data_IF_765478001113
#
_entry.id   IF_765478001113
#
_cell.length_a   1.000
_cell.length_b   1.000
_cell.length_c   1.000
_cell.angle_alpha   90.00
_cell.angle_beta   90.00
_cell.angle_gamma   90.00
#
_symmetry.space_group_name_H-M   'P 1'
#
loop_
_entity.id
_entity.type
_entity.pdbx_description
1 polymer ?
#
# COMPACT_ATOMS: atom_id res chain seq x y z
N UNK A 1 -16.85 23.45 12.55
CA UNK A 1 -16.70 22.08 13.40
C UNK A 1 -15.73 21.70 13.49
N UNK A 2 -14.95 21.02 14.55
CA UNK A 2 -13.79 20.43 14.88
C UNK A 2 -14.49 19.35 15.33
N UNK A 3 -14.11 17.88 14.05
CA UNK A 3 -14.72 16.76 14.59
C UNK A 3 -13.87 16.15 15.79
N UNK A 4 -15.02 16.39 16.48
CA UNK A 4 -14.59 15.11 17.55
C UNK A 4 -13.85 14.24 17.48
N UNK A 5 -12.82 13.91 17.96
CA UNK A 5 -12.13 12.40 18.12
C UNK A 5 -13.03 11.43 18.43
N UNK A 6 -13.72 10.62 17.90
CA UNK A 6 -14.50 9.04 18.19
C UNK A 6 -13.56 8.06 18.63
N UNK A 7 -12.93 8.34 20.07
CA UNK A 7 -12.08 7.32 20.73
C UNK A 7 -12.75 6.45 21.52
N UNK A 8 -12.65 5.46 22.13
CA UNK A 8 -13.04 4.50 22.80
C UNK A 8 -12.58 4.87 24.40
N UNK A 9 -13.04 5.05 25.35
CA UNK A 9 -12.63 5.01 26.67
C UNK A 9 -12.28 3.99 27.15
N UNK A 10 -11.24 3.09 27.26
CA UNK A 10 -10.38 2.04 28.00
C UNK A 10 -9.48 2.35 28.23
N UNK A 11 -8.92 0.85 29.13
CA UNK A 11 -7.69 1.21 29.57
C UNK A 11 -6.13 1.51 28.53
N UNK A 12 -6.70 1.33 27.56
CA UNK A 12 -4.84 1.66 26.61
C UNK A 12 -4.85 3.37 26.41
N UNK A 13 -5.76 4.26 26.12
CA UNK A 13 -6.50 5.10 26.65
C UNK A 13 -5.91 5.86 27.28
N UNK A 14 -6.00 5.25 28.70
CA UNK A 14 -5.72 5.52 30.61
C UNK A 14 -4.02 5.71 30.58
N UNK A 15 -3.48 4.50 29.77
CA UNK A 15 -1.85 4.04 29.78
C UNK A 15 -1.54 4.96 28.77
N UNK A 16 -2.03 5.19 27.65
CA UNK A 16 -1.36 6.62 26.90
C UNK A 16 -1.46 7.84 27.21
N UNK A 17 -2.55 8.04 27.91
CA UNK A 17 -2.30 9.85 28.57
C UNK A 17 -1.29 9.47 29.65
N UNK A 18 -1.51 8.49 30.63
CA UNK A 18 -0.53 8.36 31.68
C UNK A 18 0.97 8.42 30.98
N UNK A 19 1.55 8.13 30.09
CA UNK A 19 2.80 8.20 29.53
C UNK A 19 2.79 9.59 28.74
N UNK A 20 2.15 10.44 27.87
CA UNK A 20 1.78 11.54 28.01
C UNK A 20 1.90 12.65 29.06
N UNK A 21 1.27 12.44 29.70
CA UNK A 21 1.24 13.49 31.55
C UNK A 21 2.70 12.75 31.96
N UNK A 22 3.07 11.85 32.24
CA UNK A 22 4.40 11.72 32.64
C UNK A 22 5.64 12.27 31.79
N UNK A 23 5.66 12.09 30.49
CA UNK A 23 6.72 12.94 29.42
C UNK A 23 6.12 14.60 29.60
N UNK A 24 5.30 14.92 29.54
CA UNK A 24 5.10 16.38 29.56
C UNK A 24 5.68 16.68 30.96
N UNK A 25 5.89 16.30 32.24
CA UNK A 25 6.54 16.96 33.67
C UNK A 25 7.72 16.58 33.57
N UNK A 26 8.33 15.99 32.82
CA UNK A 26 10.18 15.83 32.63
C UNK A 26 10.77 16.23 32.05
N UNK A 27 12.22 16.49 32.31
CA UNK A 27 13.18 16.32 31.20
C UNK A 27 14.02 15.51 30.65
N UNK A 28 14.30 15.22 29.82
CA UNK A 28 14.95 13.74 29.08
C UNK A 28 16.32 14.16 28.74
N UNK A 29 17.61 13.71 28.70
CA UNK A 29 19.08 14.09 27.97
C UNK A 29 19.14 13.41 27.25
N UNK A 30 18.45 12.46 26.75
CA UNK A 30 18.89 11.25 25.62
C UNK A 30 18.45 11.51 24.24
N UNK A 31 18.71 10.55 23.80
CA UNK A 31 17.49 11.06 22.15
C UNK A 31 15.99 10.71 22.62
N UNK A 32 15.43 11.97 21.81
CA UNK A 32 13.86 12.09 21.99
C UNK A 32 13.60 11.79 20.60
N UNK A 33 12.23 12.04 20.45
CA UNK A 33 11.26 12.10 19.20
C UNK A 33 9.77 12.97 19.76
N UNK A 34 9.58 13.89 18.73
CA UNK A 34 8.87 14.44 18.85
C UNK A 34 7.30 14.27 18.10
N UNK A 35 6.51 13.96 19.43
CA UNK A 35 5.45 13.52 19.16
C UNK A 35 4.23 14.29 19.44
N UNK A 36 3.11 14.40 18.49
CA UNK A 36 1.49 14.58 18.91
C UNK A 36 1.01 14.53 19.50
N UNK A 37 0.31 14.81 20.57
CA UNK A 37 -0.26 13.76 21.44
C UNK A 37 -1.55 14.01 20.80
N UNK A 38 -2.32 15.11 20.33
CA UNK A 38 -3.22 14.24 18.93
C UNK A 38 -2.46 14.48 17.72
N UNK A 39 -2.42 13.26 17.31
CA UNK A 39 -1.31 13.11 15.72
C UNK A 39 -2.38 13.69 14.73
N UNK A 40 -1.44 14.76 13.93
CA UNK A 40 -2.12 15.59 12.68
C UNK A 40 -2.93 14.89 12.08
N UNK A 41 -2.73 13.69 11.45
CA UNK A 41 -3.84 12.76 10.64
C UNK A 41 -5.28 12.70 11.26
N UNK A 42 -5.14 12.67 12.55
CA UNK A 42 -6.35 13.34 13.49
C UNK A 42 -6.73 14.19 13.42
N UNK A 43 -6.31 15.61 13.13
CA UNK A 43 -6.69 16.60 13.24
C UNK A 43 -5.95 17.63 13.91
N UNK A 44 -5.05 16.93 14.61
CA UNK A 44 -4.07 17.47 15.88
C UNK A 44 -3.16 19.19 15.18
N UNK A 45 -2.93 19.86 16.26
CA UNK A 45 -1.88 21.51 15.59
C UNK A 45 -0.41 20.88 16.08
N UNK A 46 -0.34 21.88 15.67
CA UNK A 46 1.24 21.86 15.66
C UNK A 46 2.39 22.64 16.92
N UNK A 47 0.96 23.19 17.64
CA UNK A 47 1.38 23.61 18.83
C UNK A 47 2.04 23.32 19.90
N UNK A 48 2.71 24.19 20.81
CA UNK A 48 3.57 23.33 21.59
C UNK A 48 2.92 22.26 22.60
N UNK A 49 1.42 22.67 23.04
CA UNK A 49 0.69 22.68 23.93
C UNK A 49 0.01 21.18 23.45
N UNK A 50 0.47 20.68 22.02
CA UNK A 50 0.05 19.60 21.82
C UNK A 50 1.25 18.90 21.62
N UNK A 51 2.34 19.48 21.65
CA UNK A 51 3.75 18.44 21.25
C UNK A 51 4.10 18.25 22.64
N UNK A 52 5.10 16.76 22.74
CA UNK A 52 5.97 16.01 23.60
C UNK A 52 6.79 15.38 23.46
N UNK A 53 8.20 15.26 24.07
CA UNK A 53 9.23 14.27 24.19
C UNK A 53 9.14 12.95 24.46
N UNK A 54 9.40 12.04 23.63
CA UNK A 54 9.14 10.68 23.80
C UNK A 54 10.76 10.03 23.50
N UNK A 55 10.84 9.06 24.24
CA UNK A 55 11.96 8.25 23.77
C UNK A 55 11.79 7.48 22.72
N UNK A 56 12.55 6.63 21.98
CA UNK A 56 11.98 5.85 20.60
C UNK A 56 11.23 4.77 21.40
N UNK A 57 11.20 4.25 22.66
CA UNK A 57 10.32 3.24 22.95
C UNK A 57 9.39 3.61 23.27
N UNK A 58 9.00 4.69 24.26
CA UNK A 58 7.63 5.30 24.44
C UNK A 58 7.09 6.26 22.72
N UNK A 59 7.63 6.11 22.28
CA UNK A 59 6.73 6.48 21.10
C UNK A 59 6.42 5.62 20.14
N UNK A 60 7.28 4.48 20.37
CA UNK A 60 6.85 2.89 19.74
C UNK A 60 5.48 2.64 20.47
N UNK A 61 5.18 2.58 21.53
CA UNK A 61 4.17 2.22 22.62
C UNK A 61 3.35 3.37 22.40
N UNK A 62 3.22 4.19 21.91
CA UNK A 62 2.06 5.61 22.06
C UNK A 62 1.76 5.34 20.70
N UNK A 63 2.01 4.88 20.01
CA UNK A 63 1.25 4.55 18.17
C UNK A 63 0.96 3.45 18.18
N UNK A 64 1.10 2.38 18.98
CA UNK A 64 0.50 1.04 19.44
C UNK A 64 -0.39 1.27 20.23
N UNK A 65 -0.63 1.95 21.18
CA UNK A 65 -1.81 2.44 21.73
C UNK A 65 -3.07 3.26 21.24
N UNK A 66 -2.54 3.56 20.50
CA UNK A 66 -3.52 5.19 19.65
C UNK A 66 -4.18 3.83 18.39
N UNK A 67 -3.61 2.63 18.24
CA UNK A 67 -4.10 1.74 17.43
C UNK A 67 -5.56 0.98 18.17
N UNK A 68 -5.84 1.00 19.48
CA UNK A 68 -6.54 0.56 20.16
C UNK A 68 -7.27 1.36 20.79
N UNK A 69 -7.85 2.94 20.79
CA UNK A 69 -8.73 2.96 20.82
C UNK A 69 -9.00 4.54 19.94
N UNK A 70 -8.71 4.31 19.05
CA UNK A 70 -9.05 4.94 17.68
C UNK A 70 -10.45 3.84 17.08
N UNK A 71 -11.47 4.53 16.60
CA UNK A 71 -12.60 3.72 15.40
C UNK A 71 -12.36 4.54 14.10
N UNK A 72 -12.83 3.77 13.28
CA UNK A 72 -13.83 4.27 12.03
C UNK A 72 -12.65 4.51 11.40
N UNK A 73 -12.81 5.69 10.31
CA UNK A 73 -11.96 6.09 9.33
C UNK A 73 -9.82 6.53 10.12
N UNK A 74 -10.16 6.90 11.44
CA UNK A 74 -9.25 7.12 11.95
C UNK A 74 -8.42 6.09 12.84
N UNK A 75 -8.70 4.51 12.82
CA UNK A 75 -8.04 3.89 12.74
C UNK A 75 -6.89 3.54 11.88
N UNK A 76 -7.42 3.60 10.85
CA UNK A 76 -6.62 3.28 9.58
C UNK A 76 -5.63 3.95 9.62
N UNK A 77 -5.69 5.76 9.67
CA UNK A 77 -4.65 6.69 9.69
C UNK A 77 -2.93 6.61 11.31
N UNK A 78 -3.71 6.15 12.27
CA UNK A 78 -3.14 5.90 12.91
C UNK A 78 -1.93 4.28 12.85
N UNK A 79 -2.94 3.36 12.26
CA UNK A 79 -2.60 1.98 11.81
C UNK A 79 -1.15 2.13 11.23
N UNK A 80 -1.39 3.47 9.74
CA UNK A 80 -0.62 4.03 8.92
C UNK A 80 0.94 4.30 9.47
N UNK A 81 0.57 5.34 10.50
CA UNK A 81 1.66 6.16 11.42
C UNK A 81 2.31 4.84 11.78
N UNK A 82 1.51 3.89 12.86
CA UNK A 82 2.64 2.79 13.50
C UNK A 82 3.02 1.89 12.22
N UNK A 83 2.44 1.66 11.67
CA UNK A 83 3.50 0.50 10.57
C UNK A 83 4.50 1.17 9.99
N UNK A 84 4.16 2.75 10.06
CA UNK A 84 5.60 3.41 9.35
C UNK A 84 6.47 2.99 10.17
N UNK A 85 6.34 3.43 11.55
CA UNK A 85 7.01 3.43 12.71
C UNK A 85 7.54 1.62 12.50
N UNK A 86 7.16 0.86 11.87
CA UNK A 86 7.59 -0.68 11.98
C UNK A 86 8.51 -1.19 10.78
N UNK A 87 8.45 -0.14 9.78
CA UNK A 87 8.83 -0.57 8.44
C UNK A 87 10.49 0.44 8.32
N UNK A 88 10.29 1.49 8.56
CA UNK A 88 11.10 2.24 8.22
C UNK A 88 12.27 2.24 8.95
N UNK A 89 13.70 2.32 8.64
CA UNK A 89 14.73 1.88 8.97
C UNK A 89 14.90 3.35 10.37
N UNK A 90 15.52 3.45 11.15
CA UNK A 90 16.56 4.88 11.76
C UNK A 90 17.23 3.52 12.82
N UNK A 91 18.58 4.39 12.37
CA UNK A 91 19.93 4.21 12.90
C UNK A 91 19.67 4.31 14.75
N UNK A 92 18.63 5.24 15.16
CA UNK A 92 18.56 5.84 16.34
C UNK A 92 17.26 4.74 17.04
N UNK A 93 16.29 3.94 16.50
CA UNK A 93 15.51 3.11 16.99
C UNK A 93 16.14 1.62 16.78
N UNK A 94 16.39 1.18 18.34
CA UNK A 94 16.96 -0.20 18.53
C UNK A 94 15.56 -1.33 18.89
N UNK A 95 14.36 -1.11 19.24
CA UNK A 95 13.18 -1.93 19.57
C UNK A 95 12.90 -2.93 18.11
N UNK A 96 13.06 -4.30 18.66
CA UNK A 96 12.80 -5.32 17.48
C UNK A 96 11.19 -5.59 17.48
N UNK A 97 10.68 -5.37 16.35
CA UNK A 97 9.77 -5.73 15.61
C UNK A 97 9.56 -7.39 15.93
N UNK A 98 8.38 -8.12 16.17
CA UNK A 98 8.13 -9.28 16.29
C UNK A 98 7.97 -9.59 14.93
N UNK A 99 7.11 -10.65 14.26
CA UNK A 99 6.84 -11.61 13.54
C UNK A 99 5.33 -11.12 13.96
N UNK A 100 4.79 -11.37 15.06
CA UNK A 100 3.45 -11.29 15.44
C UNK A 100 3.10 -10.33 14.96
N UNK A 101 3.79 -9.08 15.81
CA UNK A 101 3.16 -7.92 15.35
C UNK A 101 3.39 -7.42 13.92
N UNK A 102 4.20 -8.03 13.04
CA UNK A 102 4.21 -7.85 11.62
C UNK A 102 2.85 -8.42 11.07
N UNK A 103 2.68 -9.57 11.26
CA UNK A 103 1.89 -10.36 10.78
C UNK A 103 0.59 -9.69 11.04
N UNK A 104 0.41 -9.36 12.57
CA UNK A 104 -1.36 -8.85 13.42
C UNK A 104 -1.46 -7.17 12.28
N UNK A 105 0.21 -6.20 12.11
CA UNK A 105 -0.08 -5.17 11.22
C UNK A 105 -0.53 -5.32 9.84
N UNK A 106 -0.27 -5.84 9.08
CA UNK A 106 -0.76 -6.46 7.61
C UNK A 106 -2.25 -7.00 7.92
N UNK A 107 -2.83 -7.73 8.61
CA UNK A 107 -4.32 -7.83 8.56
C UNK A 107 -4.67 -6.69 8.82
N UNK A 108 -4.35 -6.05 9.97
CA UNK A 108 -5.64 -4.83 10.70
C UNK A 108 -5.42 -3.74 9.51
N UNK A 109 -4.09 -3.83 8.63
CA UNK A 109 -3.88 -2.64 7.86
C UNK A 109 -4.96 -2.76 6.57
N UNK A 110 -4.88 -4.32 6.47
CA UNK A 110 -5.78 -4.75 4.93
C UNK A 110 -7.32 -4.75 5.87
N UNK A 111 -8.01 -5.10 6.48
CA UNK A 111 -9.06 -4.71 7.25
C UNK A 111 -9.63 -3.33 7.01
N UNK A 112 -8.96 -2.54 7.81
CA UNK A 112 -9.20 -1.23 8.03
C UNK A 112 -9.19 -0.03 6.98
N UNK A 113 -8.07 -0.71 5.66
CA UNK A 113 -8.31 0.51 4.80
C UNK A 113 -8.86 0.83 3.52
N UNK A 114 -9.27 2.50 4.34
CA UNK A 114 -10.40 2.63 3.02
C UNK A 114 -10.31 2.55 1.74
N UNK A 115 -8.33 2.78 1.60
CA UNK A 115 -8.05 2.72 0.28
C UNK A 115 -8.32 1.66 -1.20
N UNK A 116 -9.32 0.24 -0.49
CA UNK A 116 -9.92 -0.41 -1.44
C UNK A 116 -11.24 -0.25 -2.36
N UNK A 117 -11.58 1.03 -1.51
CA UNK A 117 -12.66 1.35 -2.21
C UNK A 117 -12.96 1.69 -3.76
N UNK A 118 -14.34 1.66 -4.37
CA UNK A 118 -13.85 2.12 -5.65
C UNK A 118 -13.95 3.50 -6.23
N UNK A 119 -14.00 4.69 -5.56
CA UNK A 119 -13.31 5.94 -5.09
C UNK A 119 -12.32 6.00 -5.45
N UNK A 120 -11.39 5.11 -4.59
CA UNK A 120 -10.15 5.62 -4.59
C UNK A 120 -9.53 4.72 -5.56
N UNK A 121 -9.86 3.85 -6.14
CA UNK A 121 -9.54 2.96 -7.45
C UNK A 121 -8.92 3.40 -8.55
N UNK A 122 -10.93 4.52 -8.59
CA UNK A 122 -10.99 4.85 -9.88
C UNK A 122 -9.98 6.29 -9.59
N UNK A 123 -9.90 7.19 -8.83
CA UNK A 123 -8.84 8.59 -8.71
C UNK A 123 -7.91 8.30 -8.80
N UNK A 124 -7.03 6.14 -8.49
CA UNK A 124 -5.87 6.39 -8.77
C UNK A 124 -5.73 6.04 -9.87
N UNK A 125 -6.52 5.16 -10.55
CA UNK A 125 -6.48 4.90 -12.12
C UNK A 125 -6.80 6.13 -13.12
N UNK A 126 -7.33 7.07 -12.94
CA UNK A 126 -7.09 8.49 -13.30
C UNK A 126 -5.91 9.02 -13.21
N UNK A 127 -5.35 9.31 -12.03
CA UNK A 127 -4.28 9.85 -11.92
C UNK A 127 -3.44 9.42 -12.72
N UNK A 128 -3.28 7.76 -13.07
CA UNK A 128 -2.18 7.02 -14.02
C UNK A 128 -2.67 6.96 -15.43
N UNK A 129 -3.60 7.68 -15.90
CA UNK A 129 -3.84 7.77 -17.20
C UNK A 129 -3.34 8.64 -17.44
N UNK A 130 -2.12 8.42 -18.72
CA UNK A 130 -0.79 9.24 -19.65
C UNK A 130 -0.22 9.31 -18.64
N UNK A 131 0.37 8.66 -17.72
CA UNK A 131 1.72 8.65 -16.74
C UNK A 131 3.24 8.24 -18.07
N UNK A 132 4.09 9.27 -18.19
CA UNK A 132 4.95 9.40 -18.78
C UNK A 132 6.53 9.03 -18.51
N UNK A 133 6.22 9.13 -16.58
CA UNK A 133 7.28 9.14 -16.20
C UNK A 133 8.48 7.96 -16.68
N UNK A 134 7.88 6.82 -17.24
CA UNK A 134 8.77 5.25 -17.09
C UNK A 134 8.89 5.21 -18.56
N UNK A 135 8.43 6.05 -19.50
CA UNK A 135 8.48 6.07 -21.00
C UNK A 135 9.73 6.09 -20.97
N UNK A 136 10.75 5.49 -22.08
CA UNK A 136 11.79 5.30 -22.68
C UNK A 136 13.09 5.00 -21.49
N UNK A 137 12.76 4.97 -20.05
CA UNK A 137 13.07 4.31 -19.42
C UNK A 137 14.32 2.82 -19.21
N UNK A 138 15.24 3.39 -19.53
CA UNK A 138 16.22 1.74 -20.17
C UNK A 138 17.09 1.37 -18.45
N UNK A 139 16.77 0.25 -18.43
CA UNK A 139 17.93 -0.30 -17.12
C UNK A 139 19.04 -0.48 -17.01
N UNK A 140 19.82 -0.25 -16.43
CA UNK A 140 21.10 -0.52 -16.47
C UNK A 140 21.67 -2.38 -16.97
N UNK A 141 22.68 -2.31 -17.47
CA UNK A 141 22.88 -3.74 -17.69
C UNK A 141 22.87 -4.97 -16.43
N UNK A 142 23.33 -4.53 -15.52
CA UNK A 142 23.88 -5.22 -14.16
C UNK A 142 22.34 -5.42 -13.58
N UNK A 143 21.32 -4.18 -13.92
CA UNK A 143 20.00 -4.55 -13.46
C UNK A 143 19.09 -5.79 -14.51
N UNK A 144 19.61 -5.66 -15.78
CA UNK A 144 19.17 -6.52 -16.37
C UNK A 144 19.81 -8.25 -16.63
N UNK A 145 20.62 -8.01 -16.05
CA UNK A 145 21.60 -9.48 -15.81
C UNK A 145 20.42 -10.16 -14.46
N UNK A 146 20.57 -9.10 -13.44
CA UNK A 146 19.83 -9.99 -11.90
C UNK A 146 18.35 -10.12 -11.94
N UNK A 147 17.58 -9.59 -13.67
CA UNK A 147 16.06 -9.92 -13.84
C UNK A 147 16.57 -11.13 -14.68
N UNK A 148 17.41 -11.59 -15.30
CA UNK A 148 17.57 -12.48 -16.25
C UNK A 148 17.55 -13.83 -15.38
N UNK A 149 18.90 -13.54 -14.62
CA UNK A 149 18.89 -14.40 -13.63
C UNK A 149 17.77 -14.99 -12.86
N UNK A 150 17.28 -14.22 -12.28
CA UNK A 150 16.10 -14.38 -11.37
C UNK A 150 14.94 -15.13 -12.28
N UNK A 151 14.80 -14.68 -13.49
CA UNK A 151 13.66 -15.56 -14.38
C UNK A 151 14.09 -16.97 -14.92
N UNK A 152 15.48 -17.23 -15.10
CA UNK A 152 15.49 -18.41 -15.61
C UNK A 152 15.45 -19.52 -14.91
N UNK A 153 14.56 -20.32 -15.90
CA UNK A 153 14.29 -21.68 -14.99
C UNK A 153 13.07 -21.73 -14.95
N UNK A 154 12.19 -20.43 -14.86
CA UNK A 154 10.75 -20.32 -14.51
C UNK A 154 9.27 -20.77 -15.72
N UNK A 155 9.15 -22.02 -15.23
CA UNK A 155 8.01 -22.70 -15.80
C UNK A 155 6.87 -22.02 -15.60
N UNK A 156 6.61 -21.17 -14.72
CA UNK A 156 5.09 -21.29 -14.43
C UNK A 156 4.09 -20.94 -15.44
N UNK A 157 4.34 -20.72 -16.43
CA UNK A 157 3.22 -20.38 -17.56
C UNK A 157 4.15 -21.17 -19.19
N UNK A 158 4.97 -21.81 -18.57
CA UNK A 158 5.59 -22.92 -19.70
C UNK A 158 4.68 -23.74 -20.59
N UNK A 159 4.10 -23.60 -21.44
CA UNK A 159 2.84 -24.55 -22.03
C UNK A 159 1.91 -24.56 -21.80
N UNK A 160 1.43 -23.52 -20.78
CA UNK A 160 -0.10 -23.32 -20.68
C UNK A 160 -0.81 -23.07 -22.02
N UNK A 161 -2.10 -22.62 -22.09
CA UNK A 161 -2.84 -22.33 -23.54
C UNK A 161 -4.18 -21.58 -22.91
N UNK A 162 -3.93 -20.60 -23.42
CA UNK A 162 -5.31 -19.38 -23.32
C UNK A 162 -6.67 -20.10 -23.67
N UNK A 163 -7.75 -19.99 -22.27
CA UNK A 163 -9.05 -19.98 -23.29
C UNK A 163 -9.64 -18.72 -22.38
N UNK A 164 -10.55 -18.11 -23.01
CA UNK A 164 -11.40 -17.06 -22.95
C UNK A 164 -13.33 -17.49 -22.33
N UNK A 165 -13.81 -16.82 -21.63
CA UNK A 165 -15.09 -17.03 -21.98
C UNK A 165 -15.78 -15.26 -21.04
N UNK A 166 -16.66 -15.23 -21.98
CA UNK A 166 -17.89 -13.70 -21.19
C UNK A 166 -16.54 -12.99 -21.11
N UNK A 167 -15.47 -12.55 -21.92
CA UNK A 167 -14.77 -11.12 -21.85
C UNK A 167 -13.07 -11.55 -20.92
N UNK A 168 -13.22 -12.73 -20.24
CA UNK A 168 -12.35 -13.23 -19.41
C UNK A 168 -11.69 -14.38 -19.70
N UNK A 169 -10.09 -13.87 -19.51
CA UNK A 169 -9.20 -14.65 -20.35
C UNK A 169 -8.51 -15.26 -19.27
N UNK A 170 -8.21 -16.62 -19.50
CA UNK A 170 -7.38 -17.62 -18.82
C UNK A 170 -6.43 -18.48 -19.14
N UNK A 171 -5.23 -18.80 -18.39
CA UNK A 171 -4.29 -19.51 -18.55
C UNK A 171 -4.83 -21.01 -17.86
N UNK A 172 -4.46 -21.98 -18.72
CA UNK A 172 -4.73 -23.41 -18.29
C UNK A 172 -3.94 -24.34 -18.76
N UNK A 173 -3.84 -25.82 -18.29
CA UNK A 173 -2.53 -26.96 -18.42
C UNK A 173 -3.52 -27.21 -19.45
N UNK A 174 -2.41 -27.99 -20.53
CA UNK A 174 -3.16 -28.53 -21.99
C UNK A 174 -3.78 -29.90 -21.70
N UNK A 175 -3.86 -30.66 -20.31
CA UNK A 175 -4.85 -31.69 -19.93
C UNK A 175 -6.39 -31.06 -19.48
N UNK A 176 -6.20 -29.99 -19.48
CA UNK A 176 -7.62 -29.50 -18.67
C UNK A 176 -8.50 -28.52 -19.99
N UNK A 177 -8.06 -28.42 -21.56
CA UNK A 177 -8.76 -27.23 -22.27
C UNK A 177 -9.73 -27.86 -22.86
N UNK A 178 -9.52 -29.42 -23.04
CA UNK A 178 -10.74 -30.13 -23.54
C UNK A 178 -12.02 -29.79 -22.63
N UNK A 179 -12.17 -30.19 -21.15
CA UNK A 179 -12.79 -29.85 -20.11
C UNK A 179 -13.35 -28.61 -20.19
N UNK A 180 -12.27 -27.21 -19.83
CA UNK A 180 -13.50 -25.97 -20.45
C UNK A 180 -13.78 -26.00 -21.53
N UNK A 181 -13.44 -26.42 -22.71
CA UNK A 181 -14.14 -26.09 -23.96
C UNK A 181 -15.53 -26.83 -23.93
N UNK A 182 -16.04 -27.96 -23.28
CA UNK A 182 -17.22 -28.36 -23.08
C UNK A 182 -18.16 -27.49 -22.36
N UNK A 183 -17.54 -26.73 -20.90
CA UNK A 183 -18.28 -25.87 -20.80
C UNK A 183 -18.48 -24.60 -21.69
N UNK A 184 -18.10 -24.28 -22.39
CA UNK A 184 -18.38 -23.35 -23.50
C UNK A 184 -17.13 -22.61 -23.25
N UNK A 185 -16.25 -22.31 -22.92
CA UNK A 185 -14.84 -21.64 -23.17
C UNK A 185 -14.48 -21.75 -24.47
N UNK A 186 -14.30 -20.63 -25.09
CA UNK A 186 -13.23 -20.62 -26.16
C UNK A 186 -11.62 -20.72 -26.38
N UNK A 187 -11.06 -21.27 -26.95
CA UNK A 187 -9.24 -21.21 -27.25
C UNK A 187 -9.27 -20.08 -27.69
N UNK A 188 -8.00 -19.69 -27.11
CA UNK A 188 -7.37 -17.99 -27.13
C UNK A 188 -7.74 -16.85 -26.22
N UNK A 189 -7.16 -16.08 -26.07
CA UNK A 189 -7.65 -14.97 -25.07
C UNK A 189 -8.81 -14.14 -25.82
N UNK A 190 -9.36 -13.45 -24.75
CA UNK A 190 -10.34 -12.69 -25.95
C UNK A 190 -9.69 -11.80 -26.18
N UNK A 191 -10.67 -11.08 -27.67
CA UNK A 191 -10.25 -9.82 -28.41
C UNK A 191 -11.41 -9.08 -28.68
N UNK A 192 -12.45 -9.31 -27.70
CA UNK A 192 -13.60 -8.83 -28.31
C UNK A 192 -13.71 -7.37 -28.56
N UNK A 193 -12.67 -6.56 -27.23
CA UNK A 193 -12.49 -5.13 -26.98
C UNK A 193 -11.67 -4.95 -28.29
N UNK A 194 -10.87 -5.21 -29.35
CA UNK A 194 -10.08 -5.03 -30.51
C UNK A 194 -10.69 -4.76 -31.58
N UNK A 195 -11.98 -4.09 -31.44
CA UNK A 195 -12.50 -3.33 -32.72
C UNK A 195 -12.10 -2.78 -34.49
N UNK A 196 -12.10 -2.06 -35.13
CA UNK A 196 -11.47 -1.81 -36.45
C UNK A 196 -11.30 0.00 -35.83
N UNK A 197 -12.41 0.51 -34.86
CA UNK A 197 -12.30 2.00 -34.34
C UNK A 197 -10.98 1.90 -33.63
N UNK A 198 -10.68 0.53 -32.69
CA UNK A 198 -9.88 0.76 -31.44
C UNK A 198 -8.25 1.01 -32.55
N UNK A 199 -8.01 -0.03 -33.16
CA UNK A 199 -7.14 -0.68 -34.16
C UNK A 199 -6.39 0.92 -34.65
N UNK A 200 -7.60 1.67 -35.16
CA UNK A 200 -6.85 2.93 -35.72
C UNK A 200 -6.76 3.75 -34.87
N UNK A 201 -7.56 3.72 -33.71
CA UNK A 201 -7.00 4.64 -32.43
C UNK A 201 -5.15 4.22 -32.39
N UNK A 202 -5.11 3.34 -31.87
CA UNK A 202 -4.00 2.57 -31.49
C UNK A 202 -2.95 2.94 -32.63
N UNK A 203 -3.04 2.68 -34.08
CA UNK A 203 -2.49 3.22 -35.25
C UNK A 203 -1.44 4.46 -34.80
N UNK A 204 -3.07 5.66 -35.19
CA UNK A 204 -2.68 6.85 -34.72
C UNK A 204 -1.87 7.28 -33.35
N UNK A 205 -2.06 6.61 -32.35
CA UNK A 205 -1.08 7.05 -31.13
C UNK A 205 0.22 6.92 -31.36
N UNK A 206 0.54 5.39 -31.53
CA UNK A 206 1.77 4.82 -32.09
C UNK A 206 2.52 5.23 -33.53
N UNK A 207 1.81 6.23 -33.92
CA UNK A 207 2.63 6.55 -35.08
C UNK A 207 2.75 8.27 -34.69
N UNK A 208 2.12 8.84 -33.99
CA UNK A 208 2.84 10.05 -32.69
C UNK A 208 3.48 9.96 -31.87
N UNK A 209 3.43 8.79 -30.75
CA UNK A 209 4.64 8.39 -30.18
C UNK A 209 5.88 8.27 -31.22
N UNK A 210 6.23 7.60 -31.95
CA UNK A 210 7.31 7.76 -32.55
C UNK A 210 8.03 8.39 -33.45
N UNK A 211 6.72 9.81 -34.02
CA UNK A 211 7.37 11.03 -34.37
C UNK A 211 8.00 11.76 -33.17
N UNK A 212 7.62 11.48 -31.85
CA UNK A 212 8.01 12.76 -30.60
C UNK A 212 9.73 12.05 -30.39
N UNK A 213 9.76 10.89 -30.60
CA UNK A 213 11.29 10.55 -29.79
C UNK A 213 12.16 10.43 -31.55
N UNK A 214 11.82 10.52 -32.25
CA UNK A 214 13.12 10.71 -33.65
C UNK A 214 13.26 12.24 -33.70
#
# INVERSE_FOLDING_TARGET
MVNQMETVDNKYKVWHDNIIAKAKSRTLTCYTEKHHILPKCLGGSNNEDNLVRLTAKEHFIVHMLLCKFTEGRNRHLVLVAFEGMCRLKSDRRNYKITSRISAKLREESREHSHMKTDKYKQMFSKRMMGNTITLGFKHKSETKNKIAERLKGNQNTKGMVFINKDGKSRAVKPELVNDYLKEGFKLGKDRGYITAEYRELHRRLTTARYKKVA
#
